data_IF_406314965810
#
_entry.id   IF_406314965810
#
_cell.length_a   1.000
_cell.length_b   1.000
_cell.length_c   1.000
_cell.angle_alpha   90.00
_cell.angle_beta   90.00
_cell.angle_gamma   90.00
#
_symmetry.space_group_name_H-M   'P 1'
#
loop_
_entity.id
_entity.type
_entity.pdbx_description
1 polymer ?
#
# COMPACT_ATOMS: atom_id res chain seq x y z
N UNK A 1 -10.79 9.20 -5.71
CA UNK A 1 -10.12 7.10 -5.64
C UNK A 1 -10.01 6.93 -7.07
N UNK A 2 -8.86 6.64 -7.16
CA UNK A 2 -8.21 5.62 -8.31
C UNK A 2 -9.07 4.13 -8.70
N UNK A 3 -9.30 3.90 -10.18
CA UNK A 3 -10.17 2.62 -10.37
C UNK A 3 -9.44 1.80 -10.11
N UNK A 4 -10.66 0.37 -10.11
CA UNK A 4 -9.49 -0.69 -10.04
C UNK A 4 -9.01 -1.40 -11.50
N UNK A 5 -7.40 -1.42 -11.16
CA UNK A 5 -6.21 -1.94 -11.76
C UNK A 5 -5.89 -0.27 -12.88
N UNK A 6 -5.90 0.66 -12.06
CA UNK A 6 -5.32 1.90 -12.29
C UNK A 6 -3.95 1.71 -11.82
N UNK A 7 -3.23 2.21 -12.45
CA UNK A 7 -1.41 2.48 -12.26
C UNK A 7 -0.52 3.50 -11.68
N UNK A 8 -0.34 3.30 -10.94
CA UNK A 8 0.66 4.84 -10.88
C UNK A 8 1.92 4.42 -10.81
N UNK A 9 3.38 5.10 -11.15
CA UNK A 9 4.42 4.87 -11.19
C UNK A 9 5.32 5.92 -10.18
N UNK A 10 6.15 5.64 -9.43
CA UNK A 10 6.47 6.38 -8.19
C UNK A 10 7.56 6.48 -8.22
N UNK A 11 8.76 7.16 -7.61
CA UNK A 11 10.18 6.83 -7.11
C UNK A 11 10.73 7.69 -6.03
N UNK A 12 10.86 6.85 -5.09
CA UNK A 12 10.96 7.83 -3.39
C UNK A 12 12.28 6.55 -3.12
N UNK A 13 13.16 7.63 -2.87
CA UNK A 13 14.49 7.47 -2.01
C UNK A 13 15.15 6.66 -2.89
N UNK A 14 15.03 7.06 -4.47
CA UNK A 14 15.80 6.28 -5.89
C UNK A 14 15.31 4.88 -6.03
N UNK A 15 14.26 4.12 -5.11
CA UNK A 15 13.89 3.32 -5.49
C UNK A 15 12.25 3.69 -6.53
N UNK A 16 11.92 2.79 -7.47
CA UNK A 16 11.13 2.74 -8.38
C UNK A 16 9.66 1.40 -7.95
N UNK A 17 8.64 2.03 -7.72
CA UNK A 17 7.34 1.28 -7.59
C UNK A 17 6.49 1.72 -8.50
N UNK A 18 5.61 0.41 -8.68
CA UNK A 18 4.06 0.38 -9.24
C UNK A 18 3.26 0.33 -8.10
N UNK A 19 2.41 1.39 -8.00
CA UNK A 19 1.01 1.12 -7.18
C UNK A 19 -0.01 0.63 -8.13
N UNK A 20 -1.08 -0.08 -7.63
CA UNK A 20 -1.82 -0.87 -8.58
C UNK A 20 -3.41 -0.71 -7.31
N UNK A 21 -4.24 -0.33 -7.93
CA UNK A 21 -5.25 -0.07 -7.91
C UNK A 21 -6.36 -1.27 -7.19
N UNK A 22 -6.29 -1.91 -5.83
CA UNK A 22 -7.06 -2.98 -6.00
C UNK A 22 -8.57 -3.37 -6.41
N UNK A 23 -9.06 -1.95 -6.58
CA UNK A 23 -10.79 -1.99 -6.64
C UNK A 23 -11.44 -1.67 -5.38
N UNK A 24 -12.76 -1.26 -5.44
CA UNK A 24 -13.45 -0.50 -4.46
C UNK A 24 -13.62 -1.73 -2.98
N UNK A 25 -14.63 -2.90 -3.50
CA UNK A 25 -14.65 -3.35 -2.66
C UNK A 25 -13.37 -4.16 -1.70
N UNK A 26 -12.47 -4.34 -2.62
CA UNK A 26 -11.06 -4.94 -2.03
C UNK A 26 -10.61 -3.61 -0.65
N UNK A 27 -10.62 -2.35 -1.03
CA UNK A 27 -9.74 -1.22 -0.73
C UNK A 27 -11.18 -1.29 0.70
N UNK A 28 -12.84 -1.39 0.59
CA UNK A 28 -13.25 -1.54 1.75
C UNK A 28 -12.35 -2.29 3.19
N UNK A 29 -12.32 -3.93 2.58
CA UNK A 29 -11.84 -5.24 2.99
C UNK A 29 -10.70 -4.87 3.54
N UNK A 30 -9.66 -4.04 2.66
CA UNK A 30 -8.21 -4.04 3.28
C UNK A 30 -8.75 -3.02 5.18
N UNK A 31 -9.28 -1.95 4.71
CA UNK A 31 -9.84 -0.74 5.66
C UNK A 31 -10.14 -2.27 7.03
N UNK A 32 -11.76 -2.59 6.81
CA UNK A 32 -11.75 -3.81 7.95
C UNK A 32 -11.26 -4.20 8.31
N UNK A 33 -10.73 -5.61 7.65
CA UNK A 33 -9.24 -6.11 8.50
C UNK A 33 -8.44 -5.20 9.37
N UNK A 34 -7.86 -4.41 9.13
CA UNK A 34 -6.90 -3.60 9.32
C UNK A 34 -7.65 -3.01 10.90
N UNK A 35 -8.76 -3.03 11.47
CA UNK A 35 -9.39 -2.23 12.90
C UNK A 35 -9.32 -3.84 13.64
N UNK A 36 -9.07 -3.55 15.08
CA UNK A 36 -9.22 -4.33 16.27
C UNK A 36 -10.74 -4.25 16.65
N UNK A 37 -11.07 -4.69 17.63
CA UNK A 37 -12.50 -5.15 18.51
C UNK A 37 -13.24 -3.47 18.47
N UNK A 38 -12.00 -2.58 19.36
CA UNK A 38 -12.89 -1.19 19.20
C UNK A 38 -12.87 -0.73 18.05
N UNK A 39 -13.05 -0.64 16.78
CA UNK A 39 -12.99 -0.36 15.60
C UNK A 39 -11.85 0.63 15.23
N UNK A 40 -10.46 0.58 15.63
CA UNK A 40 -9.02 1.19 15.53
C UNK A 40 -8.39 0.30 14.75
N UNK A 41 -7.73 1.55 13.80
CA UNK A 41 -6.82 1.26 12.87
C UNK A 41 -5.86 0.55 13.75
N UNK A 42 -5.10 -0.54 13.31
CA UNK A 42 -3.99 -1.10 13.66
C UNK A 42 -3.35 -0.45 11.86
N UNK A 43 -2.33 0.03 12.28
CA UNK A 43 -1.04 0.22 11.30
C UNK A 43 -0.42 -0.86 10.63
N UNK A 44 -0.01 -1.29 11.96
CA UNK A 44 0.89 -2.47 10.87
C UNK A 44 0.13 -3.47 9.74
N UNK A 45 -1.32 -3.80 10.46
CA UNK A 45 -2.10 -4.80 9.33
C UNK A 45 -2.54 -3.83 8.13
N UNK A 46 -3.11 -2.31 8.48
CA UNK A 46 -3.30 -1.55 6.95
C UNK A 46 -2.17 -1.10 6.33
N UNK A 47 -0.93 -1.52 6.41
CA UNK A 47 0.69 -1.46 5.51
C UNK A 47 0.94 -2.89 5.31
N UNK A 48 0.44 -4.00 5.72
CA UNK A 48 0.60 -4.87 5.61
C UNK A 48 -0.08 -5.27 3.90
N UNK A 49 -1.65 -5.06 4.31
CA UNK A 49 -2.35 -4.71 3.15
C UNK A 49 -2.21 -3.99 2.35
N UNK A 50 -1.76 -2.94 2.33
CA UNK A 50 -1.13 -2.00 1.05
C UNK A 50 0.03 -2.62 0.69
N UNK A 51 0.62 -3.24 0.99
CA UNK A 51 2.15 -3.88 0.64
C UNK A 51 1.86 -4.95 -0.20
N UNK A 52 0.90 -6.00 0.31
CA UNK A 52 0.17 -6.98 -0.57
C UNK A 52 -0.62 -7.13 -1.99
N UNK A 53 -1.71 -5.74 -1.53
CA UNK A 53 -2.50 -5.70 -2.76
C UNK A 53 -2.31 -4.17 -3.38
N UNK A 54 -1.34 -3.51 -3.42
CA UNK A 54 -1.18 -2.24 -4.25
C UNK A 54 0.00 -1.89 -3.99
N UNK A 55 1.00 -1.73 -3.53
CA UNK A 55 2.56 -1.71 -3.87
C UNK A 55 3.09 -2.75 -4.03
N UNK A 56 4.21 -2.72 -5.32
CA UNK A 56 4.93 -3.70 -6.04
C UNK A 56 6.41 -2.60 -6.26
N UNK A 57 7.06 -3.58 -6.66
CA UNK A 57 8.28 -2.88 -7.34
C UNK A 57 8.29 -2.41 -8.77
N UNK A 58 8.71 -1.90 -9.59
CA UNK A 58 8.46 -1.36 -11.23
C UNK A 58 8.17 -2.60 -11.75
N UNK A 59 9.33 -3.40 -11.82
CA UNK A 59 9.05 -4.84 -12.04
C UNK A 59 8.39 -5.91 -11.58
N UNK A 60 7.12 -5.53 -11.02
CA UNK A 60 6.33 -6.14 -10.19
C UNK A 60 6.48 -7.09 -8.96
N UNK A 61 7.47 -7.10 -8.69
CA UNK A 61 7.71 -7.77 -6.78
C UNK A 61 6.83 -7.25 -5.92
N UNK A 62 6.90 -8.06 -4.93
CA UNK A 62 6.22 -7.74 -4.10
C UNK A 62 7.26 -7.03 -3.12
N UNK A 63 6.76 -6.56 -2.05
CA UNK A 63 7.32 -5.25 -0.90
C UNK A 63 6.64 -6.18 0.68
N UNK A 64 7.48 -5.91 1.13
CA UNK A 64 7.14 -6.21 2.92
C UNK A 64 8.22 -5.63 3.65
N UNK A 65 7.67 -5.65 5.13
CA UNK A 65 8.93 -4.83 6.17
C UNK A 65 10.18 -5.37 6.08
N UNK A 66 10.51 -6.82 6.00
CA UNK A 66 12.00 -6.61 5.55
C UNK A 66 12.55 -6.13 4.44
N UNK A 67 11.39 -6.28 3.45
CA UNK A 67 12.43 -5.17 2.09
C UNK A 67 12.46 -3.84 3.02
N UNK A 68 11.60 -3.01 3.84
CA UNK A 68 11.62 -1.67 4.34
C UNK A 68 12.75 -1.60 5.20
N UNK A 69 13.17 -2.64 5.75
CA UNK A 69 14.26 -2.65 6.89
C UNK A 69 15.42 -2.52 6.04
N UNK A 70 15.83 -3.26 4.40
CA UNK A 70 17.08 -2.61 3.89
C UNK A 70 17.20 -1.56 2.70
N UNK A 71 15.69 -0.98 2.70
CA UNK A 71 15.48 -0.15 1.75
C UNK A 71 14.55 1.35 2.23
N UNK A 72 15.33 2.21 1.96
CA UNK A 72 14.55 3.71 2.39
C UNK A 72 13.31 4.01 1.94
N UNK A 73 12.73 5.10 2.82
CA UNK A 73 11.20 5.47 2.00
C UNK A 73 10.06 4.54 2.53
N UNK A 74 10.25 3.53 3.58
CA UNK A 74 9.09 3.34 4.30
C UNK A 74 7.81 4.35 4.37
N UNK A 75 7.62 5.34 4.95
CA UNK A 75 6.67 6.31 5.43
C UNK A 75 6.28 6.63 3.98
N UNK A 76 6.98 7.59 3.29
CA UNK A 76 6.41 8.07 2.43
C UNK A 76 5.31 6.70 1.43
N UNK A 77 6.39 6.16 0.77
CA UNK A 77 5.83 5.32 -0.05
C UNK A 77 4.19 4.38 0.49
N UNK A 78 4.34 4.64 2.33
CA UNK A 78 2.79 4.04 2.63
C UNK A 78 1.98 5.12 3.07
N UNK A 79 2.10 6.51 2.96
CA UNK A 79 1.58 7.71 3.06
C UNK A 79 0.89 7.67 1.30
N UNK A 80 1.55 7.77 0.51
CA UNK A 80 1.34 7.83 -1.31
C UNK A 80 0.16 6.34 -1.04
N UNK A 81 0.99 5.25 -1.24
CA UNK A 81 -0.18 4.39 -1.09
C UNK A 81 -1.78 4.56 -0.77
N UNK A 82 -1.58 5.12 0.95
CA UNK A 82 -2.67 5.27 1.12
C UNK A 82 -3.71 6.35 0.79
N UNK A 83 -3.04 7.33 0.15
CA UNK A 83 -3.56 8.72 -0.88
C UNK A 83 -4.19 7.79 -1.81
N UNK A 84 -3.30 6.91 -2.57
CA UNK A 84 -3.63 6.37 -3.74
C UNK A 84 -4.64 5.54 -3.73
N UNK A 85 -5.07 4.75 -2.80
CA UNK A 85 -6.11 3.62 -2.75
C UNK A 85 -7.43 4.42 -2.09
N UNK A 86 -7.31 5.29 -1.13
CA UNK A 86 -8.36 5.80 -0.47
C UNK A 86 -8.91 7.45 -0.60
N UNK A 87 -7.87 7.74 -1.72
CA UNK A 87 -8.55 9.19 -1.65
C UNK A 87 -8.90 9.69 -3.04
#
# INVERSE_FOLDING_TARGET
MAKRGEQKEIKIEGIEYLFQHPGLLESIRMRDRSKNDAGTMIEEVIYRELMEHVVFTKEGGKVDFDFFEENPGFTDVMGEAMTFTFR
#
